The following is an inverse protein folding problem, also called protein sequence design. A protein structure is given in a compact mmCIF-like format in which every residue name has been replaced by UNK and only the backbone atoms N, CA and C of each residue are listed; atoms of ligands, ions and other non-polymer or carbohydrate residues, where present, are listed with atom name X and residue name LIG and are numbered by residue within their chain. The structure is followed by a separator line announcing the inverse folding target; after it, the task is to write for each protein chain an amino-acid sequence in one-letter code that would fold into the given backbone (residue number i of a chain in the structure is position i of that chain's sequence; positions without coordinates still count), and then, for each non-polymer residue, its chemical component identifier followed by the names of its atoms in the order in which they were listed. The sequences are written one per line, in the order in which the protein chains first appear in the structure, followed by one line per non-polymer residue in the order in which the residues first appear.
data_IF_491708166842
#
_entry.id   IF_491708166842
#
_cell.length_a   1.000
_cell.length_b   1.000
_cell.length_c   1.000
_cell.angle_alpha   90.00
_cell.angle_beta   90.00
_cell.angle_gamma   90.00
#
_symmetry.space_group_name_H-M   'P 1'
#
loop_
_entity.id
_entity.type
_entity.pdbx_description
1 polymer ?
#
# COMPACT_ATOMS: atom_id res chain seq x y z
N UNK A 1 -61.81 -44.49 15.37
CA UNK A 1 -62.41 -43.92 14.57
C UNK A 1 -61.15 -43.38 13.64
N UNK A 2 -60.62 -44.26 12.69
CA UNK A 2 -60.01 -43.14 11.86
C UNK A 2 -61.15 -42.57 10.62
N UNK A 3 -61.22 -41.68 9.28
CA UNK A 3 -59.84 -41.92 8.49
C UNK A 3 -59.02 -40.21 8.21
N UNK A 4 -57.76 -40.43 7.30
CA UNK A 4 -57.38 -39.98 6.35
C UNK A 4 -57.67 -38.70 5.45
N UNK A 5 -56.74 -37.98 5.11
CA UNK A 5 -56.41 -37.11 3.95
C UNK A 5 -54.76 -36.96 3.90
N UNK A 6 -54.18 -37.58 3.04
CA UNK A 6 -54.00 -37.23 2.05
C UNK A 6 -53.79 -36.02 0.77
N UNK A 7 -52.36 -36.25 0.17
CA UNK A 7 -52.16 -35.10 -1.12
C UNK A 7 -51.77 -34.08 -0.81
N UNK A 8 -50.79 -33.17 -1.36
CA UNK A 8 -49.86 -33.54 -2.66
C UNK A 8 -49.21 -32.38 -2.98
N UNK A 9 -47.63 -33.17 -3.89
CA UNK A 9 -47.10 -32.37 -4.63
C UNK A 9 -46.97 -30.99 -5.80
N UNK A 10 -46.49 -30.69 -6.13
CA UNK A 10 -46.73 -29.81 -7.05
C UNK A 10 -45.13 -28.94 -7.18
N UNK A 11 -44.30 -29.68 -7.62
CA UNK A 11 -43.22 -28.89 -8.74
C UNK A 11 -43.37 -28.16 -9.78
N UNK A 12 -42.93 -26.98 -10.03
CA UNK A 12 -43.21 -25.83 -11.01
C UNK A 12 -42.07 -25.53 -12.09
N UNK A 13 -41.51 -26.29 -12.80
CA UNK A 13 -40.77 -25.91 -13.97
C UNK A 13 -41.64 -24.91 -14.67
N UNK A 14 -41.23 -24.05 -15.07
CA UNK A 14 -41.59 -22.87 -16.04
C UNK A 14 -40.23 -22.99 -17.04
N UNK A 15 -40.28 -23.46 -18.46
CA UNK A 15 -39.30 -23.76 -19.45
C UNK A 15 -40.44 -22.27 -19.94
N UNK A 16 -39.53 -21.30 -20.77
CA UNK A 16 -40.06 -20.98 -22.42
C UNK A 16 -39.12 -20.26 -22.87
N UNK A 17 -38.53 -20.87 -24.35
CA UNK A 17 -37.78 -20.20 -25.16
C UNK A 17 -38.71 -18.98 -25.95
N UNK A 18 -38.33 -18.12 -26.82
CA UNK A 18 -37.43 -17.94 -28.13
C UNK A 18 -38.05 -16.35 -27.97
N UNK A 19 -36.60 -15.79 -28.70
CA UNK A 19 -36.48 -14.74 -29.71
C UNK A 19 -36.63 -13.20 -29.72
N UNK A 20 -35.75 -12.34 -29.78
CA UNK A 20 -35.15 -11.61 -30.78
C UNK A 20 -34.24 -10.47 -30.86
N UNK A 21 -33.46 -9.96 -31.49
CA UNK A 21 -32.33 -9.49 -31.61
C UNK A 21 -32.85 -8.10 -32.35
N UNK A 22 -32.32 -6.77 -31.44
CA UNK A 22 -32.05 -5.96 -32.36
C UNK A 22 -30.96 -4.68 -31.20
N UNK A 23 -30.21 -4.48 -31.60
CA UNK A 23 -29.08 -3.05 -31.59
C UNK A 23 -29.90 -1.62 -30.52
N UNK A 24 -28.81 -1.55 -30.09
CA UNK A 24 -28.25 0.04 -29.39
C UNK A 24 -28.95 0.78 -28.61
N UNK A 25 -28.70 0.32 -26.85
CA UNK A 25 -28.48 1.91 -26.69
C UNK A 25 -27.69 2.14 -25.17
N UNK A 26 -26.79 3.10 -25.57
CA UNK A 26 -25.47 2.99 -24.45
C UNK A 26 -25.15 2.60 -22.88
N UNK A 27 -24.57 1.46 -22.56
CA UNK A 27 -24.04 1.49 -21.20
C UNK A 27 -22.36 0.64 -20.99
N UNK A 28 -21.60 2.17 -22.09
CA UNK A 28 -20.59 2.11 -21.17
C UNK A 28 -20.74 3.10 -19.90
N UNK A 29 -21.08 2.47 -19.42
CA UNK A 29 -20.40 2.65 -17.90
C UNK A 29 -19.55 1.78 -17.37
N UNK A 30 -18.35 2.54 -16.96
CA UNK A 30 -17.06 2.11 -16.96
C UNK A 30 -17.32 1.67 -15.42
N UNK A 31 -17.46 0.30 -15.27
CA UNK A 31 -17.53 -0.67 -14.40
C UNK A 31 -15.98 -0.27 -13.19
N UNK A 32 -16.40 0.90 -12.34
CA UNK A 32 -15.58 1.15 -11.83
C UNK A 32 -15.27 0.18 -10.64
N UNK A 33 -14.07 -0.58 -10.70
CA UNK A 33 -14.08 -1.56 -10.04
C UNK A 33 -13.73 -1.04 -8.28
N UNK A 34 -14.23 -1.80 -7.22
CA UNK A 34 -14.86 -0.96 -5.83
C UNK A 34 -13.17 -0.71 -5.50
N UNK A 35 -12.94 0.30 -5.16
CA UNK A 35 -12.00 0.29 -4.55
C UNK A 35 -11.52 0.02 -2.86
N UNK A 36 -11.14 -1.15 -2.91
CA UNK A 36 -11.19 -1.61 -2.21
C UNK A 36 -9.73 -1.87 -1.51
N UNK A 37 -9.70 -1.94 -0.21
CA UNK A 37 -8.30 -1.36 0.52
C UNK A 37 -7.50 -3.48 1.64
N UNK A 38 -6.73 -3.42 0.88
CA UNK A 38 -5.75 -4.66 1.60
C UNK A 38 -5.56 -4.23 3.29
N UNK A 39 -6.10 -5.26 4.06
CA UNK A 39 -5.21 -4.84 5.29
C UNK A 39 -4.22 -5.74 5.96
N UNK A 40 -2.68 -5.26 6.19
CA UNK A 40 -1.68 -6.09 6.66
C UNK A 40 -1.75 -6.04 8.30
N UNK A 41 -1.87 -6.96 9.15
CA UNK A 41 -1.72 -6.98 10.30
C UNK A 41 -0.21 -7.54 10.29
N UNK A 42 1.11 -7.25 11.34
CA UNK A 42 2.09 -7.59 11.54
C UNK A 42 2.58 -7.37 12.75
N UNK A 43 2.79 -8.74 13.41
CA UNK A 43 2.58 -8.79 14.55
C UNK A 43 4.65 -9.15 14.85
N UNK A 44 5.01 -8.33 16.21
CA UNK A 44 6.56 -8.51 16.30
C UNK A 44 7.22 -8.72 17.77
N UNK A 45 8.09 -9.05 18.15
CA UNK A 45 8.65 -8.70 19.49
C UNK A 45 9.83 -7.88 19.87
N UNK A 46 9.52 -6.91 20.89
CA UNK A 46 10.50 -5.95 20.73
C UNK A 46 12.49 -7.00 20.81
N UNK A 47 12.18 -7.56 21.74
CA UNK A 47 13.67 -8.89 21.70
C UNK A 47 14.52 -9.17 20.32
N UNK A 48 13.42 -8.73 19.31
CA UNK A 48 13.90 -9.37 18.01
C UNK A 48 14.19 -8.34 16.75
N UNK A 49 14.56 -6.74 17.27
CA UNK A 49 14.36 -5.55 16.92
C UNK A 49 13.20 -5.17 16.63
N UNK A 50 13.06 -3.63 16.50
CA UNK A 50 11.70 -2.98 15.89
C UNK A 50 11.45 -3.24 14.29
N UNK A 51 10.66 -3.35 13.75
CA UNK A 51 10.39 -3.24 11.96
C UNK A 51 10.60 -1.55 11.68
N UNK A 52 11.14 -1.08 10.94
CA UNK A 52 11.31 0.46 9.77
C UNK A 52 9.88 1.39 9.95
N UNK A 53 9.93 2.25 10.29
CA UNK A 53 8.80 3.02 10.79
C UNK A 53 8.06 3.40 9.21
N UNK A 54 8.75 3.19 7.95
CA UNK A 54 8.13 3.55 6.07
C UNK A 54 7.36 2.10 6.01
N UNK A 55 7.25 1.19 7.08
CA UNK A 55 6.85 -0.18 6.56
C UNK A 55 5.48 -0.50 7.17
N UNK A 56 4.01 0.52 8.14
CA UNK A 56 3.37 0.68 9.02
C UNK A 56 2.71 1.83 8.89
N UNK A 57 1.42 2.01 8.91
CA UNK A 57 0.14 2.86 9.14
C UNK A 57 0.20 3.63 10.15
N UNK A 58 -0.24 2.50 10.80
CA UNK A 58 -0.51 2.41 12.73
C UNK A 58 0.60 1.20 13.07
N UNK A 59 1.13 1.97 14.78
CA UNK A 59 1.56 0.83 15.33
C UNK A 59 1.19 0.65 16.73
N UNK A 60 0.87 -0.38 17.87
CA UNK A 60 0.44 -0.53 18.81
C UNK A 60 1.68 -1.42 19.78
N UNK A 61 2.04 -0.60 21.17
CA UNK A 61 3.27 -1.20 22.08
C UNK A 61 1.59 -2.11 23.05
N UNK A 62 2.18 -3.42 23.18
CA UNK A 62 1.46 -4.00 24.02
C UNK A 62 2.13 -4.17 24.93
N UNK A 63 3.26 -3.94 25.51
CA UNK A 63 4.25 -4.09 26.43
C UNK A 63 3.46 -4.15 27.76
N UNK A 64 2.43 -2.89 28.05
CA UNK A 64 1.67 -2.95 29.21
C UNK A 64 0.89 -3.60 29.75
N UNK A 65 0.21 -3.90 28.40
CA UNK A 65 -0.77 -4.80 28.99
C UNK A 65 -0.47 -6.55 29.81
N UNK A 66 -1.42 -6.26 31.30
CA UNK A 66 -1.46 -7.85 31.95
C UNK A 66 -0.87 -9.35 30.79
N UNK A 67 -0.01 -9.58 31.32
CA UNK A 67 0.31 -10.82 30.48
C UNK A 67 -0.91 -12.27 30.87
N UNK A 68 -0.98 -13.09 29.20
CA UNK A 68 -2.00 -14.12 29.60
C UNK A 68 -1.41 -15.17 30.01
N UNK A 69 -2.27 -15.88 31.12
CA UNK A 69 -1.82 -17.35 31.92
C UNK A 69 -0.70 -17.11 32.88
N UNK A 70 -0.95 -18.09 33.15
CA UNK A 70 0.28 -18.38 34.36
C UNK A 70 1.94 -18.48 33.17
N UNK A 71 2.77 -18.28 33.90
CA UNK A 71 4.48 -18.35 32.85
C UNK A 71 5.01 -19.83 32.53
N UNK A 72 4.05 -20.86 33.05
CA UNK A 72 4.58 -22.17 33.13
C UNK A 72 3.09 -22.27 31.60
N UNK A 73 2.14 -22.15 31.75
CA UNK A 73 1.38 -22.18 30.38
C UNK A 73 1.89 -21.32 29.36
N UNK A 74 1.78 -20.09 29.22
CA UNK A 74 2.71 -19.30 28.35
C UNK A 74 3.75 -19.65 27.16
N UNK A 75 4.61 -20.77 28.24
CA UNK A 75 5.81 -21.60 27.59
C UNK A 75 5.23 -22.84 26.65
N UNK A 76 4.35 -23.21 26.71
CA UNK A 76 3.85 -24.31 25.91
C UNK A 76 2.77 -23.36 24.57
N UNK A 77 2.26 -22.34 24.73
CA UNK A 77 1.39 -22.01 24.39
C UNK A 77 1.65 -20.29 23.64
N UNK A 78 1.04 -20.07 22.59
CA UNK A 78 1.48 -18.64 21.83
C UNK A 78 -0.32 -17.88 21.94
N UNK A 79 -0.59 -16.84 21.50
CA UNK A 79 -1.17 -15.79 21.20
C UNK A 79 -2.14 -16.74 19.73
N UNK A 80 -1.48 -17.54 19.08
CA UNK A 80 -3.01 -19.03 18.11
C UNK A 80 -3.34 -19.10 19.16
N UNK A 81 -3.49 -19.67 20.29
CA UNK A 81 -4.33 -20.56 21.37
C UNK A 81 -5.56 -20.11 21.83
N UNK A 82 -6.69 -20.24 20.74
CA UNK A 82 -8.33 -19.78 21.68
C UNK A 82 -7.67 -19.76 23.20
N UNK A 83 -7.72 -20.44 23.93
CA UNK A 83 -8.06 -20.26 25.69
C UNK A 83 -6.75 -19.37 26.22
N UNK A 84 -5.78 -19.19 25.45
CA UNK A 84 -4.60 -17.90 25.96
C UNK A 84 -5.17 -16.80 25.25
N UNK A 85 -5.72 -16.83 24.30
CA UNK A 85 -6.73 -15.53 24.14
C UNK A 85 -7.88 -14.92 24.87
N UNK A 86 -8.69 -16.02 24.99
CA UNK A 86 -9.87 -15.94 25.99
C UNK A 86 -9.54 -15.51 27.37
N UNK A 87 -8.07 -16.47 27.77
CA UNK A 87 -7.78 -15.66 29.17
C UNK A 87 -6.98 -14.21 28.92
N UNK A 88 -6.85 -13.89 27.97
CA UNK A 88 -6.30 -12.21 27.87
C UNK A 88 -7.07 -10.95 27.74
N UNK A 89 -8.34 -11.40 27.14
CA UNK A 89 -9.29 -10.63 26.87
C UNK A 89 -9.84 -11.09 27.98
N UNK A 90 -10.14 -12.03 28.92
CA UNK A 90 -10.96 -11.93 30.03
C UNK A 90 -10.83 -10.75 31.04
N UNK A 91 -9.41 -10.06 30.71
CA UNK A 91 -9.00 -8.89 31.79
C UNK A 91 -9.55 -7.51 31.15
N UNK A 92 -10.22 -6.61 32.18
CA UNK A 92 -11.40 -5.48 31.32
C UNK A 92 -10.26 -4.52 30.84
N UNK A 93 -9.06 -4.11 31.53
CA UNK A 93 -8.13 -3.15 30.69
C UNK A 93 -7.55 -3.73 29.56
N UNK A 94 -7.74 -5.05 29.15
CA UNK A 94 -7.23 -5.39 27.91
C UNK A 94 -7.87 -5.49 26.75
N UNK A 95 -9.34 -5.31 27.21
CA UNK A 95 -10.80 -5.23 26.39
C UNK A 95 -10.89 -3.88 25.84
N UNK A 96 -10.35 -3.01 26.85
CA UNK A 96 -10.89 -1.80 27.02
C UNK A 96 -10.02 -1.10 25.92
N UNK A 97 -8.36 -1.11 26.38
CA UNK A 97 -7.75 -0.86 25.71
C UNK A 97 -7.57 -1.16 23.99
N UNK A 98 -7.73 -2.52 23.62
CA UNK A 98 -8.51 -3.26 22.43
C UNK A 98 -9.83 -2.66 21.51
N UNK A 99 -10.91 -2.01 22.70
CA UNK A 99 -11.46 -1.24 22.10
C UNK A 99 -11.23 -0.02 21.75
N UNK A 100 -10.55 0.89 22.39
CA UNK A 100 -10.03 2.29 21.84
C UNK A 100 -9.47 1.85 20.73
N UNK A 101 -8.11 1.16 20.21
CA UNK A 101 -7.61 1.15 19.42
C UNK A 101 -8.36 0.10 18.09
N UNK A 102 -9.06 -0.52 18.22
CA UNK A 102 -10.90 -0.92 17.51
C UNK A 102 -10.77 0.33 16.87
N UNK A 103 -11.58 1.35 17.52
CA UNK A 103 -12.21 2.31 16.96
C UNK A 103 -11.14 3.23 16.32
N UNK A 104 -9.75 3.35 16.66
CA UNK A 104 -8.95 4.13 15.99
C UNK A 104 -8.66 3.90 14.97
N UNK A 105 -8.46 2.32 14.30
CA UNK A 105 -7.99 1.84 13.33
C UNK A 105 -8.84 1.90 12.19
N UNK A 106 -10.45 1.82 12.91
CA UNK A 106 -11.17 2.00 11.60
C UNK A 106 -11.43 3.10 11.17
N UNK A 107 -11.31 4.16 12.37
CA UNK A 107 -11.58 5.35 11.94
C UNK A 107 -9.83 5.80 11.04
N UNK A 108 -8.64 5.06 11.05
CA UNK A 108 -7.96 5.38 9.86
C UNK A 108 -7.85 4.68 8.83
N UNK A 109 -8.38 3.49 8.98
CA UNK A 109 -8.86 2.77 7.64
C UNK A 109 -9.64 3.22 6.69
N UNK A 110 -10.94 3.60 7.27
CA UNK A 110 -11.99 4.48 6.40
C UNK A 110 -11.35 6.04 5.95
N UNK A 111 -10.52 6.53 6.40
CA UNK A 111 -9.65 7.74 5.76
C UNK A 111 -8.84 7.43 4.93
N UNK A 112 -8.03 6.26 5.14
CA UNK A 112 -7.36 5.66 4.16
C UNK A 112 -7.64 5.36 2.88
N UNK A 113 -9.05 4.71 2.93
CA UNK A 113 -9.82 3.98 1.85
C UNK A 113 -10.63 5.87 1.27
N UNK A 114 -10.63 6.34 1.63
CA UNK A 114 -10.98 8.20 1.23
C UNK A 114 -10.47 8.67 0.32
N UNK A 115 -9.01 8.45 0.84
CA UNK A 115 -7.79 9.54 0.08
C UNK A 115 -7.71 8.55 -0.96
N UNK A 116 -7.76 7.28 -1.05
CA UNK A 116 -7.20 6.23 -1.99
C UNK A 116 -8.21 6.60 -3.46
N UNK A 117 -9.51 6.74 -2.97
CA UNK A 117 -10.86 6.78 -3.43
C UNK A 117 -11.05 8.17 -4.30
N UNK A 118 -9.75 9.18 -3.84
CA UNK A 118 -9.39 10.28 -4.60
C UNK A 118 -8.68 10.69 -5.46
N UNK A 119 -7.00 9.79 -4.82
CA UNK A 119 -6.31 9.71 -6.07
C UNK A 119 -7.01 9.41 -7.61
N UNK A 120 -7.74 8.19 -7.52
CA UNK A 120 -7.88 7.47 -8.53
C UNK A 120 -9.00 8.66 -9.49
N UNK A 121 -9.86 9.19 -9.18
CA UNK A 121 -10.74 10.18 -9.48
C UNK A 121 -10.08 11.39 -10.32
N UNK A 122 -9.10 11.89 -9.27
CA UNK A 122 -8.13 12.83 -10.24
C UNK A 122 -6.91 11.88 -11.12
N UNK A 123 -6.55 11.03 -11.28
CA UNK A 123 -5.86 9.89 -12.03
C UNK A 123 -6.94 10.18 -13.77
N UNK A 124 -7.89 9.48 -13.21
CA UNK A 124 -9.09 9.51 -14.36
C UNK A 124 -9.49 10.41 -15.01
N UNK A 125 -9.72 11.82 -14.26
CA UNK A 125 -9.14 12.91 -14.98
C UNK A 125 -8.27 13.61 -15.82
N UNK A 126 -7.42 13.55 -15.20
CA UNK A 126 -6.04 13.55 -15.85
C UNK A 126 -5.64 13.09 -17.10
N UNK A 127 -6.24 11.81 -16.78
CA UNK A 127 -6.05 11.08 -18.40
C UNK A 127 -7.26 11.36 -19.54
N UNK A 128 -8.23 12.01 -19.24
CA UNK A 128 -9.02 12.45 -20.19
C UNK A 128 -9.00 13.59 -20.59
N UNK A 129 -8.47 14.48 -19.67
CA UNK A 129 -7.59 16.28 -19.92
C UNK A 129 -6.62 16.39 -20.85
N UNK A 130 -5.76 15.37 -20.75
CA UNK A 130 -4.47 14.78 -21.55
C UNK A 130 -4.91 13.89 -22.92
N UNK A 131 -5.87 13.39 -22.95
CA UNK A 131 -6.54 12.69 -24.40
C UNK A 131 -7.12 13.37 -25.23
N UNK A 132 -8.03 14.92 -24.62
CA UNK A 132 -8.63 15.42 -24.92
C UNK A 132 -7.29 16.80 -25.77
N UNK A 133 -6.53 17.09 -24.71
CA UNK A 133 -5.45 17.83 -25.19
C UNK A 133 -4.90 17.41 -26.83
N UNK A 134 -4.35 16.22 -26.74
CA UNK A 134 -3.74 15.51 -27.67
C UNK A 134 -4.64 15.49 -28.94
N UNK A 135 -5.77 15.29 -28.73
CA UNK A 135 -6.67 15.36 -30.19
C UNK A 135 -6.81 16.40 -31.08
N UNK A 136 -6.90 18.09 -30.02
CA UNK A 136 -7.18 19.06 -30.22
C UNK A 136 -5.62 19.35 -30.94
N UNK A 137 -4.34 18.77 -30.68
CA UNK A 137 -3.30 19.13 -31.22
C UNK A 137 -3.18 18.28 -32.43
N UNK A 138 -3.53 17.10 -32.63
CA UNK A 138 -3.82 16.54 -34.03
C UNK A 138 -4.65 16.97 -34.78
N UNK A 139 -5.50 17.36 -34.01
CA UNK A 139 -6.40 18.21 -35.47
C UNK A 139 -6.08 19.51 -36.32
N UNK A 140 -5.63 20.49 -35.00
CA UNK A 140 -4.36 21.60 -35.30
C UNK A 140 -3.55 20.80 -36.38
N UNK A 141 -2.82 20.24 -36.33
CA UNK A 141 -1.47 19.63 -37.29
C UNK A 141 -2.59 19.48 -38.46
N UNK A 142 -3.46 18.35 -38.69
CA UNK A 142 -4.29 18.03 -39.62
C UNK A 142 -4.75 19.22 -40.54
N UNK A 143 -4.97 20.27 -40.07
CA UNK A 143 -5.92 21.02 -40.34
C UNK A 143 -4.31 22.10 -41.08
N UNK A 144 -3.37 22.01 -40.40
CA UNK A 144 -2.22 23.30 -40.89
C UNK A 144 -1.65 22.11 -42.34
N UNK A 145 -1.55 20.66 -42.60
CA UNK A 145 -1.00 20.03 -43.19
C UNK A 145 -2.19 20.80 -44.13
N UNK A 146 -3.49 20.21 -44.42
CA UNK A 146 -4.28 20.51 -45.64
C UNK A 146 -4.51 21.66 -46.11
N UNK A 147 -4.14 22.77 -45.16
CA UNK A 147 -4.21 24.15 -45.47
C UNK A 147 -2.61 24.02 -46.76
N UNK A 148 -1.39 23.78 -46.08
CA UNK A 148 -0.09 23.59 -46.96
C UNK A 148 -0.29 22.97 -48.44
N UNK A 149 -1.22 21.70 -48.05
CA UNK A 149 -1.65 20.98 -49.38
C UNK A 149 -2.37 21.83 -50.29
N UNK A 150 -3.44 22.59 -49.94
CA UNK A 150 -4.32 23.55 -50.83
C UNK A 150 -3.51 24.39 -51.26
N UNK A 151 -2.39 25.19 -50.23
CA UNK A 151 -1.33 26.18 -50.78
C UNK A 151 -0.63 25.93 -51.93
N UNK A 152 -0.01 24.43 -52.11
CA UNK A 152 0.95 23.73 -52.73
C UNK A 152 0.21 23.44 -54.31
N UNK A 153 -1.56 23.10 -54.37
CA UNK A 153 -2.28 22.49 -55.44
C UNK A 153 -2.45 24.23 -56.13
N UNK A 154 -2.86 25.80 -55.59
CA UNK A 154 -2.66 26.70 -56.29
C UNK A 154 -1.70 27.09 -56.54
N UNK A 155 -0.35 26.88 -56.23
CA UNK A 155 0.70 27.50 -57.08
C UNK A 155 1.77 26.70 -58.11
N UNK A 156 0.84 25.06 -58.21
CA UNK A 156 1.32 24.40 -59.15
C UNK A 156 -0.10 24.60 -60.33
N UNK A 157 -0.90 24.89 -60.48
CA UNK A 157 -2.07 25.66 -60.85
C UNK A 157 -1.40 27.12 -62.17
N UNK A 158 -0.45 28.11 -61.27
CA UNK A 158 -0.42 28.85 -61.92
C UNK A 158 1.35 28.72 -62.87
N UNK A 159 2.06 28.08 -62.26
CA UNK A 159 3.17 27.97 -62.65
C UNK A 159 2.99 26.76 -64.01
N UNK A 160 2.44 26.40 -64.56
CA UNK A 160 1.54 25.07 -65.88
C UNK A 160 2.00 26.98 -67.22
N UNK A 161 2.16 27.99 -66.96
CA UNK A 161 2.18 29.06 -67.95
C UNK A 161 3.50 29.47 -68.08
N UNK A 162 4.44 29.64 -67.38
CA UNK A 162 6.07 30.26 -67.46
C UNK A 162 7.03 29.28 -66.42
N UNK A 163 7.57 28.64 -67.18
CA UNK A 163 8.58 28.91 -67.94
C UNK A 163 9.96 28.12 -68.03
N UNK A 164 9.88 28.06 -69.49
CA UNK A 164 11.28 26.86 -69.96
C UNK A 164 12.04 28.07 -69.84
N UNK A 165 12.93 28.32 -69.59
CA UNK A 165 14.55 28.80 -69.99
C UNK A 165 15.40 29.20 -68.58
N UNK A 166 16.47 28.41 -68.49
CA UNK A 166 18.40 28.28 -68.64
C UNK A 166 18.29 28.45 -67.13
N UNK A 167 19.03 27.75 -66.67
CA UNK A 167 20.71 28.11 -66.56
C UNK A 167 21.30 28.96 -65.59
N UNK A 168 22.35 29.62 -64.95
CA UNK A 168 23.36 28.60 -64.30
C UNK A 168 24.24 29.20 -63.18
N UNK A 169 24.94 29.21 -62.60
CA UNK A 169 26.15 29.51 -62.02
C UNK A 169 26.70 30.38 -61.21
N UNK A 170 27.42 29.92 -59.87
CA UNK A 170 28.35 30.46 -59.06
C UNK A 170 27.85 30.61 -57.20
N UNK A 171 28.32 30.05 -56.57
CA UNK A 171 29.91 29.97 -55.94
C UNK A 171 30.78 31.32 -54.44
N UNK A 172 30.94 30.91 -53.85
CA UNK A 172 31.94 30.93 -52.92
C UNK A 172 31.66 32.17 -51.63
N UNK A 173 31.67 32.67 -50.14
CA UNK A 173 32.93 31.82 -49.34
C UNK A 173 33.01 32.60 -48.33
N UNK A 174 33.85 31.84 -47.20
CA UNK A 174 34.20 32.02 -46.10
C UNK A 174 33.55 33.16 -44.87
N UNK A 175 33.62 33.01 -43.46
CA UNK A 175 34.77 32.54 -42.94
C UNK A 175 34.18 32.99 -41.19
N UNK A 176 35.21 32.32 -40.45
CA UNK A 176 35.59 32.71 -38.73
C UNK A 176 35.01 33.56 -37.88
N UNK A 177 34.58 33.32 -36.83
CA UNK A 177 35.14 33.78 -35.73
C UNK A 177 35.00 33.88 -34.09
N UNK A 178 35.62 33.17 -33.37
CA UNK A 178 36.54 32.92 -31.76
C UNK A 178 35.12 33.68 -30.63
N UNK A 179 35.67 32.83 -29.50
CA UNK A 179 36.32 33.35 -28.39
C UNK A 179 35.61 32.65 -27.22
N UNK A 180 36.33 31.98 -26.46
CA UNK A 180 36.62 32.28 -24.88
C UNK A 180 35.74 32.62 -24.07
N UNK A 181 35.73 31.93 -22.18
CA UNK A 181 36.97 31.73 -21.61
C UNK A 181 35.97 30.96 -20.03
N UNK A 182 37.35 29.93 -19.68
CA UNK A 182 37.38 30.65 -18.16
C UNK A 182 36.34 29.74 -16.83
N UNK A 183 36.84 28.38 -16.55
CA UNK A 183 36.73 27.86 -15.16
C UNK A 183 36.45 28.50 -14.15
N UNK A 184 36.05 28.29 -13.27
CA UNK A 184 36.42 28.60 -11.71
C UNK A 184 35.82 27.33 -10.81
N UNK A 185 37.36 27.31 -9.98
CA UNK A 185 37.70 26.03 -8.85
C UNK A 185 36.48 27.02 -7.69
N UNK A 186 36.21 25.90 -6.89
CA UNK A 186 35.95 26.35 -5.52
C UNK A 186 35.79 25.18 -3.94
N UNK A 187 36.79 25.22 -3.60
CA UNK A 187 37.11 24.12 -2.53
C UNK A 187 35.77 23.69 -1.43
N UNK A 188 35.84 22.56 -1.18
CA UNK A 188 35.41 22.13 0.62
C UNK A 188 34.89 22.71 1.41
N UNK A 189 34.23 22.13 2.67
CA UNK A 189 34.36 22.14 3.84
C UNK A 189 33.28 20.91 4.16
N UNK A 190 34.59 19.85 5.07
CA UNK A 190 32.99 18.89 5.61
C UNK A 190 33.02 19.46 6.94
N UNK A 191 31.50 18.78 7.69
CA UNK A 191 30.99 18.73 8.92
C UNK A 191 30.47 17.51 8.69
N UNK A 192 30.78 16.84 9.87
CA UNK A 192 30.31 15.59 10.31
C UNK A 192 28.87 15.28 11.23
N UNK A 193 28.27 14.23 11.02
CA UNK A 193 26.90 14.25 11.44
C UNK A 193 26.84 12.86 12.16
N UNK A 194 27.02 12.60 13.45
CA UNK A 194 27.09 11.36 14.03
C UNK A 194 25.68 10.43 14.26
N UNK A 195 25.38 9.73 13.63
CA UNK A 195 23.73 8.88 13.67
C UNK A 195 24.18 7.34 13.60
N UNK A 196 23.55 6.92 14.63
CA UNK A 196 24.13 5.25 14.33
C UNK A 196 23.00 4.94 14.14
N UNK A 197 23.40 3.75 12.81
CA UNK A 197 23.19 3.03 12.06
C UNK A 197 22.70 1.64 12.84
N UNK A 198 21.30 1.43 13.21
CA UNK A 198 20.92 0.92 13.52
C UNK A 198 20.59 -0.14 12.22
N UNK A 199 21.04 -1.40 12.17
CA UNK A 199 21.03 -2.39 10.96
C UNK A 199 19.15 -2.08 10.27
N UNK A 200 18.98 -1.61 9.58
CA UNK A 200 17.62 -1.64 9.47
C UNK A 200 17.71 -2.87 7.72
N UNK A 201 16.93 -4.44 8.34
CA UNK A 201 17.24 -5.06 7.28
C UNK A 201 16.24 -5.01 6.29
N UNK A 202 16.70 -4.13 5.41
CA UNK A 202 15.97 -3.82 4.27
C UNK A 202 15.23 -5.00 3.76
N UNK A 203 13.95 -4.94 3.04
CA UNK A 203 13.23 -6.45 2.84
C UNK A 203 12.77 -5.59 1.49
N UNK A 204 13.69 -6.25 0.51
CA UNK A 204 12.62 -5.74 -0.95
C UNK A 204 12.13 -6.13 -0.94
N UNK A 205 10.53 -5.37 -1.69
CA UNK A 205 9.56 -5.72 -2.40
C UNK A 205 8.85 -4.74 -3.14
N UNK A 206 8.53 -5.78 -3.89
CA UNK A 206 7.32 -5.05 -5.26
C UNK A 206 6.29 -3.93 -4.88
N UNK A 207 6.76 -2.64 -5.81
CA UNK A 207 6.06 -1.41 -5.64
C UNK A 207 4.63 -1.32 -6.31
N UNK A 208 4.06 -2.63 -5.95
CA UNK A 208 2.61 -2.53 -7.04
C UNK A 208 1.07 -3.01 -6.04
N UNK A 209 1.64 -3.44 -4.97
CA UNK A 209 0.87 -3.64 -3.70
C UNK A 209 0.71 -2.94 -2.67
N UNK A 210 1.57 -2.11 -2.39
CA UNK A 210 1.54 -1.77 -1.93
C UNK A 210 1.03 -0.08 -1.67
N UNK A 211 0.77 0.37 -2.71
CA UNK A 211 -0.12 1.67 -3.02
C UNK A 211 -1.56 1.36 -1.77
N UNK A 212 -2.20 0.51 -1.94
CA UNK A 212 -3.44 0.37 -1.18
C UNK A 212 -3.66 -0.84 0.15
N UNK A 213 -2.63 -0.68 0.71
CA UNK A 213 -2.37 -1.69 1.60
C UNK A 213 -2.11 -0.83 2.67
N UNK A 214 -3.28 -1.35 3.89
CA UNK A 214 -2.67 -0.71 5.27
C UNK A 214 -2.50 -1.68 6.16
N UNK A 215 -1.17 -1.01 6.68
CA UNK A 215 -0.57 -2.04 7.85
C UNK A 215 -0.43 -1.21 9.16
N UNK A 216 -1.10 -2.54 10.22
CA UNK A 216 -1.23 -2.19 11.22
C UNK A 216 -0.08 -3.07 12.08
N UNK A 217 0.95 -2.20 12.53
CA UNK A 217 2.06 -3.07 13.27
C UNK A 217 2.00 -3.11 14.75
N UNK A 218 1.83 -4.42 15.06
CA UNK A 218 1.64 -4.98 17.40
C UNK A 218 2.43 -5.13 17.82
N UNK A 219 3.49 -4.77 18.94
CA UNK A 219 4.37 -5.31 19.61
C UNK A 219 4.03 -5.87 20.78
N UNK A 220 4.92 -6.59 21.23
CA UNK A 220 4.86 -6.77 22.64
C UNK A 220 6.63 -7.30 23.05
N UNK A 221 7.22 -7.49 24.09
CA UNK A 221 8.53 -7.62 24.59
C UNK A 221 9.11 -9.24 23.65
N UNK A 222 8.07 -9.94 23.45
CA UNK A 222 8.54 -11.82 22.82
C UNK A 222 7.92 -12.01 21.24
N UNK A 223 6.85 -11.36 21.17
CA UNK A 223 5.95 -11.23 19.86
C UNK A 223 5.51 -12.47 19.88
N UNK A 224 4.82 -13.18 20.93
CA UNK A 224 4.60 -14.56 21.12
C UNK A 224 3.01 -14.74 21.70
N UNK A 225 2.83 -13.87 22.65
CA UNK A 225 1.24 -13.63 23.35
C UNK A 225 0.52 -12.73 23.17
N UNK A 226 0.56 -11.26 23.59
CA UNK A 226 -0.30 -10.05 23.84
C UNK A 226 -0.40 -9.76 22.09
N UNK A 227 1.04 -9.10 21.77
CA UNK A 227 0.58 -8.68 20.02
C UNK A 227 -0.38 -9.64 19.22
N UNK A 228 0.70 -11.47 19.13
CA UNK A 228 -0.45 -12.24 18.42
C UNK A 228 -1.75 -12.45 18.92
N UNK A 229 -2.37 -12.26 20.03
CA UNK A 229 -3.51 -12.77 20.49
C UNK A 229 -4.52 -11.37 20.23
N UNK A 230 -3.62 -10.24 19.95
CA UNK A 230 -4.37 -9.29 19.70
C UNK A 230 -4.64 -8.99 18.65
N UNK A 231 -3.59 -9.09 17.41
CA UNK A 231 -4.19 -9.25 16.16
C UNK A 231 -5.32 -10.31 15.72
N UNK A 232 -4.92 -11.86 16.16
CA UNK A 232 -5.73 -12.38 15.83
C UNK A 232 -7.70 -11.66 16.02
N UNK A 233 -7.69 -11.61 17.19
CA UNK A 233 -9.22 -10.89 17.63
C UNK A 233 -9.11 -9.83 16.79
N UNK A 234 -8.56 -8.74 16.42
CA UNK A 234 -8.72 -7.17 15.38
C UNK A 234 -8.87 -8.35 14.22
N UNK A 235 -8.37 -9.03 13.67
CA UNK A 235 -8.52 -9.57 11.94
C UNK A 235 -10.17 -10.32 12.50
N UNK A 236 -10.23 -11.18 13.39
CA UNK A 236 -11.97 -11.75 13.84
C UNK A 236 -12.70 -10.78 13.61
N UNK A 237 -12.93 -9.33 14.19
CA UNK A 237 -13.06 -8.23 14.50
C UNK A 237 -13.92 -7.43 13.05
N UNK A 238 -12.92 -7.29 12.70
CA UNK A 238 -12.65 -6.37 11.24
C UNK A 238 -13.37 -7.49 10.15
N UNK A 239 -13.09 -8.40 10.02
CA UNK A 239 -13.51 -9.26 9.30
C UNK A 239 -15.18 -9.81 9.74
N UNK A 240 -16.02 -9.76 10.66
CA UNK A 240 -17.18 -9.85 11.30
C UNK A 240 -17.68 -8.16 11.00
N UNK A 241 -17.37 -6.97 10.71
CA UNK A 241 -18.12 -5.56 10.58
C UNK A 241 -18.23 -5.67 9.24
N UNK A 242 -20.08 -5.55 9.14
CA UNK A 242 -20.86 -6.14 8.10
C UNK A 242 -20.29 -4.56 6.86
N UNK A 243 -19.91 -3.05 7.65
CA UNK A 243 -19.57 -2.39 7.04
C UNK A 243 -18.21 -2.19 6.50
N UNK A 244 -17.29 -3.05 7.38
CA UNK A 244 -15.91 -3.12 7.04
C UNK A 244 -15.96 -4.21 5.68
N UNK A 245 -16.41 -4.96 5.95
CA UNK A 245 -16.47 -6.14 4.46
C UNK A 245 -16.93 -5.50 3.17
N UNK A 246 -17.37 -4.48 3.27
CA UNK A 246 -17.73 -3.29 1.83
C UNK A 246 -16.00 -2.48 1.56
N UNK A 247 -15.33 -2.51 2.46
CA UNK A 247 -14.27 -1.76 2.33
C UNK A 247 -12.98 -2.25 2.02
N UNK A 248 -12.95 -3.67 2.41
CA UNK A 248 -11.66 -4.25 2.79
C UNK A 248 -11.90 -5.48 1.34
N UNK A 249 -10.74 -5.51 0.58
CA UNK A 249 -10.58 -6.90 -0.28
C UNK A 249 -10.14 -7.83 0.80
N UNK A 250 -9.30 -7.83 1.37
CA UNK A 250 -8.77 -9.00 2.21
C UNK A 250 -7.65 -8.81 3.22
N UNK A 251 -7.53 -9.45 4.31
CA UNK A 251 -7.26 -9.51 5.95
C UNK A 251 -6.27 -10.27 5.86
N UNK A 252 -4.30 -9.87 5.68
CA UNK A 252 -3.40 -10.75 5.68
C UNK A 252 -2.97 -10.14 7.69
N UNK A 253 -2.52 -11.60 8.05
CA UNK A 253 -1.55 -11.48 9.45
C UNK A 253 -0.62 -12.34 9.33
N UNK A 254 0.50 -11.13 9.49
CA UNK A 254 1.61 -11.93 9.79
C UNK A 254 2.48 -12.00 10.96
N UNK A 255 2.93 -13.00 11.79
CA UNK A 255 3.95 -13.24 12.76
C UNK A 255 4.99 -13.66 12.80
N UNK A 256 5.85 -12.12 12.96
CA UNK A 256 7.44 -12.13 12.57
C UNK A 256 7.84 -13.52 13.48
N UNK A 257 7.77 -12.83 15.07
CA UNK A 257 8.37 -13.70 15.69
C UNK A 257 7.87 -15.04 16.61
N UNK A 258 6.61 -15.24 16.64
CA UNK A 258 5.74 -16.36 17.30
C UNK A 258 6.32 -17.96 17.44
N UNK A 259 7.17 -18.06 16.18
CA UNK A 259 8.12 -19.48 16.19
C UNK A 259 9.97 -19.30 16.60
N UNK A 260 9.99 -18.74 16.81
CA UNK A 260 11.05 -18.13 17.28
C UNK A 260 11.58 -18.25 18.90
N UNK A 261 12.33 -19.52 18.99
CA UNK A 261 12.86 -19.81 20.38
C UNK A 261 13.88 -19.04 20.95
N UNK A 262 13.82 -18.90 22.51
CA UNK A 262 14.47 -18.20 23.07
C UNK A 262 16.33 -18.96 23.16
N UNK A 263 16.75 -19.97 22.62
CA UNK A 263 17.81 -20.63 22.15
C UNK A 263 18.67 -20.46 21.30
N UNK A 264 18.82 -19.70 20.66
CA UNK A 264 19.73 -19.21 19.66
C UNK A 264 20.52 -18.60 20.08
N UNK A 265 20.75 -17.61 21.08
CA UNK A 265 21.82 -16.72 21.49
C UNK A 265 22.50 -16.43 22.90
N UNK A 266 22.65 -18.31 23.12
CA UNK A 266 23.44 -18.58 23.86
C UNK A 266 25.01 -18.87 23.62
N UNK A 267 25.60 -17.90 22.59
CA UNK A 267 26.96 -18.33 21.96
C UNK A 267 27.43 -16.95 22.21
N UNK A 268 28.74 -16.79 23.19
CA UNK A 268 29.33 -15.14 23.02
C UNK A 268 28.67 -14.00 23.94
N UNK A 269 28.65 -14.11 25.20
CA UNK A 269 28.35 -13.69 26.07
C UNK A 269 28.74 -14.10 27.26
N UNK A 270 30.03 -14.73 27.61
CA UNK A 270 31.00 -15.01 28.87
C UNK A 270 31.76 -14.02 29.25
N UNK A 271 32.19 -13.22 28.55
CA UNK A 271 33.55 -12.27 29.19
C UNK A 271 33.53 -10.93 29.67
N UNK A 272 32.21 -9.75 29.98
CA UNK A 272 31.68 -9.25 30.30
C UNK A 272 31.33 -9.03 31.95
N UNK A 273 31.19 -9.57 32.51
CA UNK A 273 31.04 -10.02 34.59
C UNK A 273 32.06 -9.73 35.34
N UNK A 274 33.40 -9.39 34.77
CA UNK A 274 34.11 -8.89 35.91
C UNK A 274 34.77 -7.53 35.92
N UNK A 275 34.00 -6.76 36.02
CA UNK A 275 34.11 -5.23 36.69
C UNK A 275 32.82 -4.40 37.04
N UNK A 276 32.70 -4.59 37.94
CA UNK A 276 31.69 -3.98 38.97
C UNK A 276 30.99 -4.73 40.22
N UNK A 277 31.93 -4.72 41.22
CA UNK A 277 31.96 -4.46 42.72
C UNK A 277 32.90 -3.41 43.52
N UNK A 278 32.25 -2.33 43.31
CA UNK A 278 32.73 -1.29 44.01
C UNK A 278 31.57 -0.17 43.64
N UNK A 279 30.48 0.09 43.94
CA UNK A 279 30.55 0.67 45.71
C UNK A 279 29.58 1.06 45.77
N UNK A 280 29.02 0.71 47.15
CA UNK A 280 27.65 0.26 47.65
C UNK A 280 28.17 0.87 49.14
N UNK A 281 28.38 2.38 49.41
CA UNK A 281 28.51 2.88 50.96
C UNK A 281 27.24 3.59 51.83
N UNK A 282 26.91 3.26 52.19
CA UNK A 282 26.09 3.70 53.39
C UNK A 282 25.48 5.44 53.08
N UNK A 283 24.20 5.49 53.20
CA UNK A 283 23.64 6.77 53.64
C UNK A 283 22.66 6.33 54.47
N UNK A 284 22.90 6.30 56.02
CA UNK A 284 22.18 6.74 57.00
C UNK A 284 22.44 7.93 57.41
N UNK A 285 21.21 8.70 57.44
CA UNK A 285 20.53 10.12 58.24
C UNK A 285 19.44 10.48 58.24
#
# INVERSE_FOLDING_TARGET
MLPSISASSSSLTITNETENQSAHDNSALSSSDPFLVSIRIITFGLLYGKISKSSYDLIYNLQDLPNPLTAQARKKMTGLNKPLRKDFFSNEFVKSFFYTSYKEIVKEIRKFHAACQKLQTNAEQTAEERALTQTEEHSKIVDTINEEILEEKTEKEDTFCKTEMQEQIIKDDHQDSKKNNEDTEGEESNEEEDDTEDEEVESEKDEEDDEKTFTVAIYCHKGKHRSVSFAEELKEKLSSDPVLRLLISEINVTHRDVHKNTSSNKSNDKNTRRNQKSSFSYFND
#
